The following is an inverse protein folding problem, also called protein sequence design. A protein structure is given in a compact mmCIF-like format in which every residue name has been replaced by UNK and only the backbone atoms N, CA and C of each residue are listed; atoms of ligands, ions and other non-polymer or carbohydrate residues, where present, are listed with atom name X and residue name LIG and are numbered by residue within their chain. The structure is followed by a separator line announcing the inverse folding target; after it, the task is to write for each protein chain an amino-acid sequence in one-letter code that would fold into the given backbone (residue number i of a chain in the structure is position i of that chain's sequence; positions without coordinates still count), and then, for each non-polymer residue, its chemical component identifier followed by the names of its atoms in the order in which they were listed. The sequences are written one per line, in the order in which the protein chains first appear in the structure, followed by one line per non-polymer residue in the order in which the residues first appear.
data_IF_661250889031
#
_entry.id   IF_661250889031
#
_cell.length_a   1.000
_cell.length_b   1.000
_cell.length_c   1.000
_cell.angle_alpha   90.00
_cell.angle_beta   90.00
_cell.angle_gamma   90.00
#
_symmetry.space_group_name_H-M   'P 1'
#
loop_
_entity.id
_entity.type
_entity.pdbx_description
1 polymer ?
#
# COMPACT_ATOMS: atom_id res chain seq x y z
N UNK A 1 -40.74 -17.98 -46.96
CA UNK A 1 -41.84 -18.94 -47.54
C UNK A 1 -40.63 -19.70 -48.13
N UNK A 2 -40.00 -20.73 -48.04
CA UNK A 2 -39.55 -21.86 -48.62
C UNK A 2 -38.18 -21.90 -49.55
N UNK A 3 -37.50 -23.48 -49.97
CA UNK A 3 -37.19 -24.11 -49.45
C UNK A 3 -35.98 -24.79 -49.27
N UNK A 4 -34.66 -25.22 -48.30
CA UNK A 4 -34.94 -26.98 -48.70
C UNK A 4 -34.09 -27.27 -50.09
N UNK A 5 -32.59 -27.17 -50.37
CA UNK A 5 -32.70 -28.28 -50.76
C UNK A 5 -31.22 -28.95 -50.39
N UNK A 6 -31.30 -30.25 -50.02
CA UNK A 6 -30.15 -31.12 -49.29
C UNK A 6 -29.32 -31.79 -50.62
N UNK A 7 -28.26 -31.69 -50.75
CA UNK A 7 -26.88 -32.49 -51.06
C UNK A 7 -26.62 -33.57 -50.08
N UNK A 8 -25.91 -35.10 -50.93
CA UNK A 8 -25.67 -36.73 -49.53
C UNK A 8 -24.28 -36.26 -49.97
N UNK A 9 -24.06 -37.12 -48.49
CA UNK A 9 -23.10 -37.42 -47.92
C UNK A 9 -22.33 -38.80 -48.79
N UNK A 10 -21.27 -38.83 -49.49
CA UNK A 10 -20.92 -39.78 -50.16
C UNK A 10 -20.06 -41.13 -48.86
N UNK A 11 -20.49 -42.15 -48.95
CA UNK A 11 -19.59 -42.89 -48.50
C UNK A 11 -18.11 -43.86 -48.78
N UNK A 12 -17.23 -43.72 -48.66
CA UNK A 12 -16.43 -44.69 -48.96
C UNK A 12 -15.55 -45.53 -47.99
N UNK A 13 -15.79 -46.85 -48.28
CA UNK A 13 -14.37 -47.38 -47.73
C UNK A 13 -13.79 -47.96 -49.31
N UNK A 14 -12.97 -49.15 -48.82
CA UNK A 14 -11.63 -49.31 -48.41
C UNK A 14 -10.75 -49.31 -48.90
N UNK A 15 -9.42 -49.47 -49.16
CA UNK A 15 -8.01 -49.98 -49.85
C UNK A 15 -7.60 -50.45 -48.61
N UNK A 16 -7.55 -51.48 -48.63
CA UNK A 16 -6.39 -52.73 -48.59
C UNK A 16 -4.90 -52.01 -48.76
N UNK A 17 -3.95 -51.95 -47.88
CA UNK A 17 -2.58 -52.55 -48.01
C UNK A 17 -1.99 -53.55 -46.72
N UNK A 18 -1.73 -54.63 -47.63
CA UNK A 18 -0.85 -55.61 -46.98
C UNK A 18 0.42 -55.13 -46.91
N UNK A 19 0.77 -55.57 -45.39
CA UNK A 19 2.44 -55.33 -44.79
C UNK A 19 2.25 -56.41 -44.39
N UNK A 20 3.15 -57.39 -44.11
CA UNK A 20 3.52 -58.44 -43.15
C UNK A 20 4.72 -57.76 -42.56
N UNK A 21 4.19 -57.77 -41.18
CA UNK A 21 5.32 -57.80 -39.98
C UNK A 21 5.18 -58.67 -39.18
N UNK A 22 5.91 -59.39 -38.50
CA UNK A 22 5.64 -60.59 -37.44
C UNK A 22 4.93 -60.34 -36.37
N UNK A 23 4.44 -61.70 -35.56
CA UNK A 23 3.97 -61.18 -34.04
C UNK A 23 4.97 -60.87 -33.14
N UNK A 24 5.27 -59.48 -32.27
CA UNK A 24 5.74 -59.70 -31.39
C UNK A 24 4.89 -59.60 -30.10
N UNK A 25 5.01 -60.59 -29.73
CA UNK A 25 4.40 -60.85 -27.79
C UNK A 25 4.06 -59.96 -27.10
N UNK A 26 2.39 -60.03 -27.23
CA UNK A 26 1.37 -58.93 -26.61
C UNK A 26 1.59 -58.96 -25.21
N UNK A 27 2.39 -58.74 -24.40
CA UNK A 27 2.67 -58.53 -22.59
C UNK A 27 3.37 -57.74 -22.15
N UNK A 28 4.15 -56.90 -23.13
CA UNK A 28 4.74 -55.82 -22.36
C UNK A 28 5.10 -54.28 -23.51
N UNK A 29 3.98 -53.88 -23.55
CA UNK A 29 4.34 -52.88 -24.49
C UNK A 29 3.19 -51.85 -24.46
N UNK A 30 2.58 -51.77 -22.94
CA UNK A 30 1.72 -50.74 -22.65
C UNK A 30 1.70 -50.14 -21.66
N UNK A 31 2.92 -49.79 -21.07
CA UNK A 31 3.49 -49.25 -19.75
C UNK A 31 4.83 -48.27 -19.95
N UNK A 32 5.14 -47.85 -21.16
CA UNK A 32 6.02 -46.34 -21.38
C UNK A 32 5.01 -45.53 -22.08
N UNK A 33 4.38 -45.08 -21.82
CA UNK A 33 3.62 -43.83 -22.03
C UNK A 33 4.12 -42.80 -20.88
N UNK A 34 5.04 -42.58 -20.89
CA UNK A 34 5.62 -41.33 -20.05
C UNK A 34 4.46 -40.12 -19.96
N UNK A 35 3.57 -40.45 -19.05
CA UNK A 35 2.36 -39.28 -18.22
C UNK A 35 4.02 -38.28 -17.87
N UNK A 36 4.24 -37.60 -18.30
CA UNK A 36 4.77 -36.52 -17.77
C UNK A 36 3.92 -36.02 -16.57
N UNK A 37 4.05 -35.99 -15.61
CA UNK A 37 2.88 -35.82 -14.60
C UNK A 37 2.36 -34.51 -14.43
N UNK A 38 1.21 -34.25 -14.44
CA UNK A 38 0.39 -32.81 -14.90
C UNK A 38 0.61 -32.16 -13.75
N UNK A 39 1.30 -31.58 -13.24
CA UNK A 39 1.77 -30.90 -11.86
C UNK A 39 0.33 -29.98 -11.64
N UNK A 40 -0.40 -30.18 -12.46
CA UNK A 40 -1.63 -29.43 -12.46
C UNK A 40 -2.63 -29.69 -11.75
N UNK A 41 -3.01 -31.37 -11.45
CA UNK A 41 -4.25 -31.47 -10.88
C UNK A 41 -3.69 -32.27 -9.14
N UNK A 42 -3.17 -31.79 -8.68
CA UNK A 42 -2.80 -32.35 -7.30
C UNK A 42 -3.07 -30.74 -6.06
N UNK A 43 -3.40 -29.91 -6.36
CA UNK A 43 -3.24 -28.89 -5.88
C UNK A 43 -4.56 -28.32 -5.27
N UNK A 44 -6.07 -28.77 -5.87
CA UNK A 44 -7.11 -28.57 -5.74
C UNK A 44 -8.04 -29.52 -4.30
N UNK A 45 -7.59 -31.07 -4.36
CA UNK A 45 -7.61 -31.86 -3.39
C UNK A 45 -6.91 -31.85 -2.01
N UNK A 46 -5.73 -31.18 -1.86
CA UNK A 46 -4.73 -31.34 -1.07
C UNK A 46 -5.20 -30.16 -0.13
N UNK A 47 -5.88 -29.30 -0.84
CA UNK A 47 -6.75 -28.03 0.14
C UNK A 47 -7.93 -28.07 0.90
N UNK A 48 -8.85 -29.45 0.59
CA UNK A 48 -10.23 -29.37 1.33
C UNK A 48 -9.87 -30.29 2.42
N UNK A 49 -8.38 -31.47 2.63
CA UNK A 49 -9.20 -32.04 3.54
C UNK A 49 -7.99 -32.08 4.88
N UNK A 50 -7.00 -31.57 5.01
CA UNK A 50 -6.00 -31.22 5.89
C UNK A 50 -6.06 -29.89 6.48
N UNK A 51 -7.46 -29.72 6.96
CA UNK A 51 -6.84 -28.05 7.73
C UNK A 51 -8.29 -27.98 9.08
N UNK A 52 -7.43 -28.90 10.17
CA UNK A 52 -8.18 -28.91 11.53
C UNK A 52 -7.22 -28.60 12.55
N UNK A 53 -5.90 -28.46 12.50
CA UNK A 53 -4.80 -28.06 13.41
C UNK A 53 -5.33 -26.33 13.47
N UNK A 54 -5.71 -25.84 14.39
CA UNK A 54 -5.75 -24.67 14.53
C UNK A 54 -4.41 -23.46 14.52
N UNK A 55 -3.90 -23.49 12.97
CA UNK A 55 -2.92 -22.56 12.76
C UNK A 55 -3.48 -21.17 13.12
N UNK A 56 -2.60 -20.52 13.67
CA UNK A 56 -2.78 -19.26 14.47
C UNK A 56 -2.28 -18.44 13.18
N UNK A 57 -3.34 -17.10 13.09
CA UNK A 57 -3.63 -16.56 11.94
C UNK A 57 -3.14 -14.95 12.38
N UNK A 58 -3.23 -14.59 13.84
CA UNK A 58 -2.93 -13.23 14.43
C UNK A 58 -1.28 -13.05 13.76
N UNK A 59 -0.33 -13.78 13.57
CA UNK A 59 0.84 -13.40 13.23
C UNK A 59 0.85 -12.33 12.17
N UNK A 60 0.28 -12.20 11.21
CA UNK A 60 0.22 -10.98 10.26
C UNK A 60 -0.70 -10.05 10.18
N UNK A 61 -1.26 -9.48 11.55
CA UNK A 61 -1.98 -8.75 12.06
C UNK A 61 -0.45 -7.63 12.63
N UNK A 62 0.57 -8.65 13.27
CA UNK A 62 1.78 -7.70 13.67
C UNK A 62 2.94 -8.04 12.70
N UNK A 63 2.73 -8.33 11.71
CA UNK A 63 3.71 -8.23 10.05
C UNK A 63 3.26 -6.72 9.40
N UNK A 64 1.84 -6.62 9.39
CA UNK A 64 1.73 -5.63 9.10
C UNK A 64 1.71 -4.57 9.45
N UNK A 65 1.04 -4.33 10.77
CA UNK A 65 1.11 -3.26 11.53
C UNK A 65 2.64 -2.69 11.77
N UNK A 66 3.63 -3.14 12.36
CA UNK A 66 4.66 -2.00 12.22
C UNK A 66 5.25 -1.96 10.67
N UNK A 67 5.04 -2.46 9.71
CA UNK A 67 5.09 -1.51 7.96
C UNK A 67 4.23 -0.50 8.16
N UNK A 68 3.29 -0.54 8.86
CA UNK A 68 2.45 0.92 8.39
C UNK A 68 2.56 1.63 9.43
N UNK A 69 3.45 1.22 10.67
CA UNK A 69 3.77 2.42 11.24
C UNK A 69 5.26 3.32 11.08
N UNK A 70 5.98 2.49 10.63
CA UNK A 70 7.05 3.28 9.90
C UNK A 70 7.03 4.08 8.49
N UNK A 71 5.69 3.30 7.53
CA UNK A 71 5.11 4.15 6.51
C UNK A 71 4.38 4.81 7.31
N UNK A 72 3.66 5.39 8.18
CA UNK A 72 2.93 6.55 8.60
C UNK A 72 3.63 7.25 9.09
N UNK A 73 4.84 7.13 9.90
CA UNK A 73 5.72 8.46 10.22
C UNK A 73 6.42 8.97 8.91
N UNK A 74 6.71 8.71 8.07
CA UNK A 74 7.12 9.02 6.95
C UNK A 74 6.24 10.01 6.31
N UNK A 75 4.82 9.99 5.97
CA UNK A 75 4.24 10.92 5.92
C UNK A 75 3.24 12.08 7.03
N UNK A 76 2.79 11.03 7.94
CA UNK A 76 2.38 12.03 9.31
C UNK A 76 3.71 13.22 10.04
N UNK A 77 4.86 12.80 10.03
CA UNK A 77 6.04 13.70 10.57
C UNK A 77 6.52 14.33 9.62
N UNK A 78 6.52 14.72 8.53
CA UNK A 78 6.63 15.91 7.41
C UNK A 78 7.31 16.67 7.79
N UNK A 79 6.27 17.68 8.68
CA UNK A 79 6.26 18.78 9.16
C UNK A 79 6.91 19.19 10.03
N UNK A 80 7.49 18.40 11.50
CA UNK A 80 8.23 17.98 12.31
C UNK A 80 9.43 17.70 11.76
N UNK A 81 9.88 16.93 10.62
CA UNK A 81 10.89 16.60 9.98
C UNK A 81 11.87 17.68 9.72
N UNK A 82 10.92 18.65 8.43
CA UNK A 82 11.35 19.44 7.60
C UNK A 82 11.90 20.46 8.52
N UNK A 83 10.88 21.01 9.60
CA UNK A 83 11.17 22.33 10.70
C UNK A 83 12.79 21.78 11.73
N UNK A 84 12.43 20.79 12.21
CA UNK A 84 13.23 20.35 13.33
C UNK A 84 14.47 19.38 12.82
N UNK A 85 14.46 18.30 11.74
CA UNK A 85 15.42 17.40 11.08
C UNK A 85 16.23 18.27 10.23
N UNK A 86 15.59 19.64 9.55
CA UNK A 86 16.37 19.53 8.32
C UNK A 86 16.40 21.33 8.72
N UNK A 87 16.00 22.04 9.73
CA UNK A 87 16.14 22.86 10.26
C UNK A 87 15.25 23.96 8.67
N UNK A 88 14.91 23.49 8.43
CA UNK A 88 13.83 24.58 7.18
C UNK A 88 12.59 25.06 7.65
N UNK A 89 12.62 26.47 8.11
CA UNK A 89 11.17 27.58 8.59
C UNK A 89 10.30 27.21 8.21
N UNK A 90 9.20 27.93 9.10
CA UNK A 90 7.50 28.57 8.54
C UNK A 90 8.15 30.10 7.82
N UNK A 91 7.92 30.13 6.76
CA UNK A 91 7.97 31.45 5.85
C UNK A 91 7.38 32.06 6.79
N UNK A 92 7.73 33.29 7.71
CA UNK A 92 6.73 34.44 7.41
C UNK A 92 6.10 34.99 6.17
N UNK A 93 4.59 35.36 6.91
CA UNK A 93 4.25 36.07 5.55
C UNK A 93 4.79 37.37 5.25
N UNK A 94 4.84 37.68 3.75
CA UNK A 94 5.88 38.50 3.00
C UNK A 94 7.37 38.44 3.00
N UNK A 95 7.69 36.83 3.60
CA UNK A 95 9.56 36.97 3.35
C UNK A 95 10.03 36.13 2.35
N UNK A 96 9.62 36.30 1.42
CA UNK A 96 10.19 35.98 0.20
C UNK A 96 11.73 36.10 -0.22
N UNK A 97 12.35 34.83 0.26
CA UNK A 97 13.48 34.40 -0.07
C UNK A 97 14.03 33.34 -0.66
N UNK A 98 13.87 33.49 -2.41
CA UNK A 98 13.56 32.64 -3.34
C UNK A 98 14.26 31.07 -2.66
N UNK A 99 15.93 31.18 -2.15
CA UNK A 99 16.32 30.00 -1.72
C UNK A 99 15.66 29.39 -0.48
N UNK A 100 14.71 29.74 0.45
CA UNK A 100 13.64 29.13 1.28
C UNK A 100 12.73 28.17 0.79
N UNK A 101 11.77 28.94 -0.28
CA UNK A 101 10.71 28.64 -1.10
C UNK A 101 11.41 27.16 -1.98
N UNK A 102 12.75 27.71 -2.47
CA UNK A 102 13.31 26.68 -3.20
C UNK A 102 13.65 24.96 -2.23
N UNK A 103 14.52 25.35 -0.94
CA UNK A 103 14.29 24.08 -0.28
C UNK A 103 12.90 23.25 -0.23
N UNK A 104 12.09 24.33 0.08
CA UNK A 104 10.86 23.43 0.54
C UNK A 104 10.10 22.81 -0.48
N UNK A 105 10.55 23.36 -1.89
CA UNK A 105 9.90 22.29 -2.85
C UNK A 105 10.71 21.78 -3.20
N UNK A 106 11.93 21.56 -2.84
CA UNK A 106 12.91 20.48 -2.83
C UNK A 106 12.79 19.12 -1.90
N UNK A 107 12.20 19.39 -0.86
CA UNK A 107 11.54 18.85 0.55
C UNK A 107 10.50 17.97 -0.05
N UNK A 108 9.25 18.77 -1.05
CA UNK A 108 7.98 18.41 -1.34
C UNK A 108 8.31 17.80 -2.00
N UNK A 109 9.22 17.34 -3.22
CA UNK A 109 9.50 16.54 -3.78
C UNK A 109 10.50 15.53 -3.93
N UNK A 110 11.28 15.58 -2.77
CA UNK A 110 11.92 14.04 -1.80
C UNK A 110 10.52 13.82 -1.29
N UNK A 111 9.57 14.02 -0.70
CA UNK A 111 8.74 13.36 0.10
C UNK A 111 7.39 12.40 -0.99
N UNK A 112 7.68 13.10 -1.97
CA UNK A 112 7.10 12.43 -3.10
C UNK A 112 8.08 11.03 -3.75
N UNK A 113 8.93 11.11 -3.41
CA UNK A 113 9.75 9.58 -3.54
C UNK A 113 9.25 8.91 -2.66
N UNK A 114 8.15 8.81 -1.83
CA UNK A 114 7.54 7.58 -1.53
C UNK A 114 6.66 6.96 -2.04
N UNK A 115 5.70 8.25 -2.37
CA UNK A 115 5.14 7.32 -3.90
C UNK A 115 5.36 6.40 -5.16
N UNK A 116 6.54 7.38 -5.60
CA UNK A 116 7.59 6.84 -6.81
C UNK A 116 8.46 5.31 -6.39
N UNK A 117 8.59 5.35 -5.24
CA UNK A 117 9.12 4.52 -4.41
C UNK A 117 7.93 3.04 -4.47
N UNK A 118 6.80 3.45 -3.98
CA UNK A 118 5.45 2.38 -3.68
C UNK A 118 5.47 2.38 -5.43
N UNK A 119 5.02 2.92 -6.48
CA UNK A 119 5.09 3.02 -7.78
C UNK A 119 5.89 1.84 -8.10
N UNK A 120 7.48 2.10 -8.80
CA UNK A 120 8.47 1.63 -8.95
C UNK A 120 8.24 0.14 -8.84
N UNK A 121 8.37 -0.25 -7.20
CA UNK A 121 8.57 -1.52 -6.34
C UNK A 121 7.29 -2.39 -6.58
N UNK A 122 6.23 -1.66 -7.34
CA UNK A 122 4.78 -2.61 -7.24
C UNK A 122 5.35 -3.79 -7.66
N UNK A 123 5.48 -3.81 -9.42
CA UNK A 123 6.03 -4.90 -10.36
C UNK A 123 7.75 -5.07 -9.99
N UNK A 124 8.29 -3.97 -9.81
CA UNK A 124 9.98 -4.00 -10.05
C UNK A 124 10.10 -5.17 -8.45
N UNK A 125 9.79 -5.47 -7.79
CA UNK A 125 10.36 -6.52 -7.18
C UNK A 125 10.12 -7.54 -7.40
N UNK A 126 9.63 -8.20 -8.98
CA UNK A 126 9.44 -9.65 -9.14
C UNK A 126 10.63 -9.69 -10.38
N UNK A 127 11.55 -8.77 -10.46
CA UNK A 127 12.67 -8.37 -11.43
C UNK A 127 13.76 -8.06 -10.23
N UNK A 128 13.99 -7.39 -9.51
CA UNK A 128 14.62 -7.36 -8.66
C UNK A 128 14.87 -8.00 -7.57
N UNK A 129 14.25 -8.74 -7.05
CA UNK A 129 13.69 -10.02 -6.32
C UNK A 129 13.34 -11.17 -6.42
N UNK A 130 13.77 -11.24 -8.26
CA UNK A 130 13.52 -12.70 -8.74
C UNK A 130 13.79 -13.40 -8.33
N UNK A 131 15.20 -13.89 -7.30
CA UNK A 131 15.65 -14.67 -6.70
C UNK A 131 14.94 -15.15 -5.56
N UNK A 132 14.01 -14.16 -4.65
CA UNK A 132 13.85 -14.43 -3.72
C UNK A 132 12.42 -15.02 -3.51
N UNK A 133 11.74 -15.39 -3.17
CA UNK A 133 10.34 -16.43 -2.99
C UNK A 133 10.20 -14.70 -2.51
N UNK A 134 8.38 -14.61 -2.25
CA UNK A 134 7.44 -13.48 -2.14
C UNK A 134 8.24 -13.43 -0.37
N UNK A 135 7.65 -14.45 0.43
CA UNK A 135 8.33 -14.62 1.66
C UNK A 135 9.47 -14.05 2.45
N UNK A 136 10.67 -13.95 1.46
CA UNK A 136 11.89 -13.24 1.97
C UNK A 136 11.55 -11.89 1.51
N UNK A 137 10.74 -11.65 0.16
CA UNK A 137 10.97 -10.50 -0.44
C UNK A 137 10.22 -9.79 0.99
N UNK A 138 9.40 -9.82 1.83
CA UNK A 138 8.71 -9.38 2.99
C UNK A 138 9.74 -8.52 3.93
N UNK A 139 10.67 -9.68 4.29
CA UNK A 139 11.89 -9.22 5.05
C UNK A 139 12.70 -8.39 4.88
N UNK A 140 13.27 -8.25 3.38
CA UNK A 140 13.73 -7.12 2.30
C UNK A 140 13.39 -5.80 2.76
N UNK A 141 11.80 -5.66 2.58
CA UNK A 141 10.88 -4.63 1.92
C UNK A 141 11.02 -4.16 4.02
N UNK A 142 11.15 -5.00 5.48
CA UNK A 142 11.86 -4.64 6.62
C UNK A 142 12.99 -3.88 6.59
N UNK A 143 13.96 -4.52 5.64
CA UNK A 143 15.11 -4.11 5.55
C UNK A 143 15.51 -2.64 5.25
N UNK A 144 14.44 -2.55 4.18
CA UNK A 144 14.58 -0.93 3.47
C UNK A 144 13.58 -0.09 4.32
N UNK A 145 12.58 -0.44 4.50
CA UNK A 145 12.44 0.49 5.62
C UNK A 145 12.72 0.94 7.18
N UNK A 146 13.16 -0.31 7.43
CA UNK A 146 14.49 0.53 8.68
C UNK A 146 15.53 0.62 8.44
N UNK A 147 16.37 1.08 7.21
CA UNK A 147 17.02 1.48 6.61
C UNK A 147 16.38 3.12 6.48
N UNK A 148 15.35 3.50 6.12
CA UNK A 148 14.84 4.86 6.26
C UNK A 148 14.97 5.30 7.71
N UNK A 149 14.27 4.50 8.48
CA UNK A 149 13.78 4.83 9.71
C UNK A 149 15.06 5.32 10.41
N UNK A 150 16.57 4.48 10.27
CA UNK A 150 17.87 4.57 11.18
C UNK A 150 18.17 6.20 10.31
N UNK A 151 18.30 6.09 9.03
CA UNK A 151 18.74 7.42 8.53
C UNK A 151 17.96 8.93 9.46
N UNK A 152 16.07 8.53 9.41
CA UNK A 152 16.05 9.46 9.86
C UNK A 152 16.26 9.68 11.74
N UNK A 153 16.80 8.96 11.80
CA UNK A 153 17.01 9.03 13.88
C UNK A 153 18.41 9.50 13.51
N UNK A 154 19.02 9.56 12.67
CA UNK A 154 20.62 10.16 12.38
C UNK A 154 20.41 11.49 12.19
N UNK A 155 19.49 12.00 11.26
CA UNK A 155 19.18 13.41 10.99
C UNK A 155 18.97 14.52 12.50
N UNK A 156 18.15 13.58 12.88
CA UNK A 156 18.10 14.26 14.26
C UNK A 156 19.50 14.45 15.49
N UNK A 157 19.90 13.51 15.54
CA UNK A 157 21.12 13.01 16.43
C UNK A 157 21.91 14.03 15.59
N UNK A 158 22.01 14.23 14.10
CA UNK A 158 23.20 15.26 14.00
C UNK A 158 22.93 16.52 13.60
N UNK A 159 21.43 16.56 13.68
CA UNK A 159 20.55 17.78 13.52
C UNK A 159 21.70 19.03 14.32
N UNK A 160 22.07 20.02 14.07
CA UNK A 160 22.13 20.99 15.05
C UNK A 160 20.93 22.06 15.62
N UNK A 161 19.77 21.98 14.65
CA UNK A 161 18.43 22.42 15.20
C UNK A 161 17.69 22.12 16.33
N UNK A 162 18.57 20.97 17.37
CA UNK A 162 17.28 20.75 18.09
C UNK A 162 17.25 21.87 19.10
N UNK A 163 17.62 22.65 19.41
CA UNK A 163 18.15 23.74 20.22
C UNK A 163 17.07 25.49 19.59
N UNK A 164 17.79 25.36 18.25
CA UNK A 164 17.31 27.07 17.46
C UNK A 164 17.02 26.88 15.53
N UNK A 165 16.00 26.98 15.76
CA UNK A 165 15.28 27.26 14.05
C UNK A 165 17.11 27.21 12.83
N UNK A 166 16.92 27.28 11.48
CA UNK A 166 18.33 27.72 11.07
C UNK A 166 17.53 29.36 10.53
N UNK A 167 19.44 30.15 11.18
CA UNK A 167 18.96 31.93 10.88
C UNK A 167 19.68 32.14 9.34
N UNK A 168 19.87 31.46 9.19
CA UNK A 168 20.60 31.44 7.47
C UNK A 168 20.71 29.80 5.99
N UNK A 169 20.57 29.96 5.15
CA UNK A 169 20.54 28.74 4.41
C UNK A 169 21.61 27.67 4.74
N UNK A 170 22.68 28.26 4.93
CA UNK A 170 24.11 27.75 5.29
C UNK A 170 24.16 26.74 6.74
N UNK A 171 22.81 26.82 7.13
CA UNK A 171 22.84 25.99 8.51
C UNK A 171 21.85 24.63 8.07
N UNK A 172 20.72 24.54 6.96
CA UNK A 172 20.13 23.70 7.15
C UNK A 172 20.51 22.78 6.87
N UNK A 173 20.56 21.65 7.00
CA UNK A 173 20.70 20.16 6.98
C UNK A 173 20.63 19.31 5.36
N UNK A 174 21.14 18.86 5.33
CA UNK A 174 21.33 17.97 3.81
C UNK A 174 19.91 17.74 3.44
N UNK A 175 19.08 18.32 2.45
CA UNK A 175 17.80 18.18 2.05
C UNK A 175 17.90 17.20 1.29
N UNK A 176 18.95 16.75 0.09
CA UNK A 176 18.88 15.57 -0.64
C UNK A 176 18.75 14.03 0.23
N UNK A 177 19.03 14.04 1.43
CA UNK A 177 18.85 13.25 2.12
C UNK A 177 17.27 12.39 2.10
N UNK A 178 16.46 13.45 2.10
CA UNK A 178 14.97 13.21 2.25
C UNK A 178 14.60 12.12 0.64
N UNK A 179 15.01 12.78 -0.23
CA UNK A 179 14.86 11.63 -1.64
C UNK A 179 15.28 9.99 -1.15
N UNK A 180 16.14 9.78 0.04
CA UNK A 180 17.15 8.95 -0.10
C UNK A 180 15.99 8.15 0.94
N UNK A 181 15.57 8.83 2.16
CA UNK A 181 14.76 7.94 3.40
C UNK A 181 13.32 8.00 2.41
N UNK A 182 12.38 8.62 1.71
CA UNK A 182 11.68 8.56 1.45
C UNK A 182 11.24 7.55 0.40
N UNK A 183 12.20 7.23 -0.25
CA UNK A 183 12.77 6.39 -2.06
C UNK A 183 12.75 5.21 -0.74
N UNK A 184 13.37 4.86 -0.31
CA UNK A 184 13.60 3.59 0.75
C UNK A 184 12.68 3.34 1.60
N UNK A 185 11.75 4.16 2.35
CA UNK A 185 10.51 4.33 2.78
C UNK A 185 9.32 3.66 1.57
N UNK A 186 9.70 4.08 0.41
CA UNK A 186 8.76 3.24 -0.92
C UNK A 186 8.78 2.20 -1.55
N UNK A 187 10.26 1.94 -1.20
CA UNK A 187 10.92 0.58 -1.63
C UNK A 187 10.15 -0.68 -0.34
N UNK A 188 10.46 -0.15 0.46
CA UNK A 188 9.80 -0.97 1.36
C UNK A 188 8.17 -1.01 1.69
N UNK A 189 7.39 -0.27 1.61
CA UNK A 189 6.51 -0.71 1.26
C UNK A 189 5.71 -1.52 -0.13
N UNK A 190 6.43 -0.54 -1.13
CA UNK A 190 6.14 -1.36 -2.70
C UNK A 190 6.32 -2.77 -2.69
N UNK A 191 7.55 -2.75 -1.94
CA UNK A 191 7.84 -4.50 -1.91
C UNK A 191 6.82 -5.26 -0.92
N UNK A 192 6.73 -4.84 0.24
CA UNK A 192 5.89 -4.93 1.49
C UNK A 192 4.58 -5.97 0.95
N UNK A 193 3.65 -4.76 0.09
CA UNK A 193 2.23 -5.14 0.44
C UNK A 193 2.03 -6.26 -0.40
N UNK A 194 1.82 -6.36 -1.40
CA UNK A 194 1.85 -7.43 -2.70
C UNK A 194 2.28 -8.68 -2.11
N UNK A 195 3.61 -8.97 -1.57
CA UNK A 195 4.04 -10.21 -0.88
C UNK A 195 3.64 -10.82 -0.01
N UNK A 196 2.80 -9.74 1.58
CA UNK A 196 2.17 -10.13 2.36
C UNK A 196 0.88 -10.64 2.09
N UNK A 197 -0.02 -9.85 1.03
CA UNK A 197 -1.25 -10.24 0.58
C UNK A 197 -1.39 -11.86 -0.17
N UNK A 198 -0.17 -12.03 -0.95
CA UNK A 198 -0.09 -13.45 -1.66
C UNK A 198 0.24 -14.59 -0.51
N UNK A 199 1.38 -14.34 0.16
CA UNK A 199 1.90 -15.06 1.06
C UNK A 199 0.40 -15.14 1.90
N UNK A 200 -0.38 -14.18 2.50
CA UNK A 200 -1.52 -14.85 3.31
C UNK A 200 -2.54 -15.79 2.71
N UNK A 201 -2.45 -15.27 1.81
CA UNK A 201 -3.79 -15.86 0.30
C UNK A 201 -3.19 -17.24 0.75
N UNK A 202 -2.03 -18.04 0.64
CA UNK A 202 -1.69 -19.52 0.94
C UNK A 202 -1.82 -19.74 2.85
N UNK A 203 -2.02 -19.41 3.43
CA UNK A 203 -2.62 -19.15 4.85
C UNK A 203 -3.49 -18.85 4.82
N UNK A 204 -4.78 -18.98 4.28
CA UNK A 204 -5.76 -18.93 4.20
C UNK A 204 -6.69 -17.70 4.60
N UNK A 205 -7.97 -17.23 3.84
CA UNK A 205 -8.67 -16.07 4.35
C UNK A 205 -8.65 -15.32 5.53
N UNK A 206 -8.65 -16.16 6.65
CA UNK A 206 -8.36 -15.85 7.52
C UNK A 206 -6.96 -15.01 8.18
N UNK A 207 -5.96 -15.72 7.79
CA UNK A 207 -4.52 -14.91 8.07
C UNK A 207 -4.60 -13.28 7.00
N UNK A 208 -5.26 -13.36 5.86
CA UNK A 208 -5.38 -11.87 5.26
C UNK A 208 -6.27 -10.63 5.63
N UNK A 209 -7.47 -11.73 6.29
CA UNK A 209 -8.53 -10.65 7.29
C UNK A 209 -7.63 -9.95 8.54
N UNK A 210 -6.52 -10.50 9.09
CA UNK A 210 -5.79 -10.28 10.20
C UNK A 210 -4.73 -9.17 9.44
N UNK A 211 -3.55 -9.35 8.22
CA UNK A 211 -2.83 -8.58 7.93
C UNK A 211 -4.22 -7.54 7.29
N UNK A 212 -5.00 -7.59 6.79
CA UNK A 212 -5.49 -6.27 6.39
C UNK A 212 -6.35 -5.63 7.43
N UNK A 213 -6.56 -5.60 8.79
CA UNK A 213 -6.65 -5.58 9.80
C UNK A 213 -5.20 -4.66 10.51
N UNK A 214 -4.05 -5.08 10.27
CA UNK A 214 -2.95 -4.51 10.73
C UNK A 214 -2.80 -3.20 10.47
N UNK A 215 -2.95 -2.77 9.12
CA UNK A 215 -2.92 -1.41 8.39
C UNK A 215 -3.59 -0.04 8.87
N UNK A 216 -5.55 -0.25 9.36
CA UNK A 216 -5.57 1.10 9.87
C UNK A 216 -5.10 0.96 11.50
N UNK A 217 -4.54 -0.20 12.26
CA UNK A 217 -3.29 0.19 13.40
C UNK A 217 -2.63 0.32 13.11
N UNK A 218 -1.43 0.16 12.42
CA UNK A 218 -0.43 0.50 12.14
C UNK A 218 -0.22 2.09 11.49
N UNK A 219 -1.30 2.68 11.06
CA UNK A 219 -1.16 3.94 10.53
C UNK A 219 -1.40 5.29 11.54
N UNK A 220 -2.76 4.16 12.41
CA UNK A 220 -3.14 5.38 13.27
C UNK A 220 -2.59 5.26 14.81
N UNK A 221 -1.43 4.27 14.45
CA UNK A 221 -0.50 4.58 15.97
C UNK A 221 0.27 5.33 15.76
N UNK A 222 0.94 5.80 14.51
CA UNK A 222 1.60 7.21 14.41
C UNK A 222 0.85 8.53 14.52
N UNK A 223 -0.60 8.21 13.40
CA UNK A 223 -1.06 9.36 13.32
C UNK A 223 -1.88 9.83 14.63
N UNK A 224 -2.43 8.99 15.24
CA UNK A 224 -2.92 9.26 16.81
C UNK A 224 -1.99 9.57 17.53
N UNK A 225 -1.47 8.40 17.51
CA UNK A 225 -0.15 7.91 19.14
C UNK A 225 1.33 8.97 18.93
N UNK A 226 1.54 9.29 18.11
CA UNK A 226 2.55 10.20 17.40
C UNK A 226 2.13 11.41 17.38
N UNK A 227 1.57 12.22 17.55
CA UNK A 227 0.73 13.86 17.26
C UNK A 227 0.23 13.67 18.73
N UNK A 228 -0.15 12.97 19.62
CA UNK A 228 -0.29 12.79 20.99
C UNK A 228 0.92 12.82 22.12
N UNK A 229 1.43 12.27 21.35
CA UNK A 229 3.06 12.01 22.10
C UNK A 229 3.86 13.19 21.87
N UNK A 230 4.34 13.98 20.23
CA UNK A 230 4.15 15.71 20.12
C UNK A 230 3.69 16.33 21.36
N UNK A 231 2.71 16.46 21.19
CA UNK A 231 1.75 17.41 21.91
C UNK A 231 2.23 17.20 23.58
N UNK A 232 2.26 16.36 24.16
CA UNK A 232 2.32 16.05 25.42
C UNK A 232 4.49 15.87 25.79
N UNK A 233 4.94 15.79 24.75
CA UNK A 233 6.26 15.91 25.06
C UNK A 233 7.13 17.17 24.94
N UNK A 234 7.00 17.54 23.74
CA UNK A 234 7.74 18.78 23.69
C UNK A 234 7.84 19.94 24.25
N UNK A 235 7.01 20.59 25.35
CA UNK A 235 6.98 21.32 26.24
C UNK A 235 8.06 20.70 27.29
N UNK A 236 7.86 19.36 27.38
CA UNK A 236 9.25 18.25 28.44
C UNK A 236 10.32 18.11 28.14
N UNK A 237 10.84 17.85 26.63
CA UNK A 237 11.91 17.37 26.40
C UNK A 237 12.29 18.60 25.25
N UNK A 238 11.71 19.65 24.81
CA UNK A 238 12.81 20.32 23.35
C UNK A 238 11.76 19.56 22.33
N UNK A 239 11.47 20.94 21.29
CA UNK A 239 11.07 20.18 20.06
C UNK A 239 12.39 19.34 19.31
N UNK A 240 11.86 18.53 18.35
CA UNK A 240 12.24 17.42 17.60
C UNK A 240 12.72 15.94 18.47
N UNK A 241 12.82 16.24 19.82
CA UNK A 241 13.60 14.81 20.59
C UNK A 241 11.85 13.90 20.81
N UNK A 242 10.82 14.81 20.61
CA UNK A 242 9.56 13.53 20.76
C UNK A 242 9.60 12.92 19.23
N UNK A 243 9.65 13.92 18.20
CA UNK A 243 9.98 12.73 16.76
C UNK A 243 10.84 12.12 16.61
N UNK A 244 12.05 12.69 17.49
CA UNK A 244 13.20 11.26 16.99
C UNK A 244 12.55 10.09 17.95
N UNK A 245 11.78 9.99 19.10
CA UNK A 245 11.28 8.77 20.17
C UNK A 245 10.35 8.28 18.88
N UNK A 246 9.27 8.81 18.14
CA UNK A 246 8.31 8.64 17.45
C UNK A 246 9.34 7.59 16.42
N UNK A 247 10.14 7.96 15.58
CA UNK A 247 11.22 7.15 14.91
C UNK A 247 11.79 6.02 15.16
N UNK A 248 12.51 6.14 16.37
CA UNK A 248 13.25 5.13 17.90
C UNK A 248 12.10 4.50 17.65
N UNK A 249 10.77 4.50 18.02
CA UNK A 249 9.51 3.16 18.40
C UNK A 249 9.31 2.80 17.08
N UNK A 250 8.91 3.57 15.57
CA UNK A 250 9.02 2.34 14.30
C UNK A 250 9.78 1.54 14.57
N UNK A 251 11.35 1.89 14.73
CA UNK A 251 12.53 1.09 14.23
C UNK A 251 12.28 -0.16 15.33
N UNK A 252 12.66 0.20 16.72
CA UNK A 252 11.69 -0.95 17.60
C UNK A 252 11.05 -1.97 16.87
N UNK A 253 9.63 -1.26 16.95
CA UNK A 253 8.48 -2.07 15.89
C UNK A 253 9.06 -2.45 15.01
N UNK A 254 9.20 -2.49 14.04
CA UNK A 254 9.62 -3.02 12.91
C UNK A 254 10.13 -3.68 12.68
N UNK A 255 11.37 -4.12 13.85
CA UNK A 255 12.70 -4.68 13.77
C UNK A 255 11.52 -6.71 14.86
N UNK A 256 10.72 -5.81 15.84
CA UNK A 256 9.71 -6.71 16.01
C UNK A 256 8.75 -7.34 15.02
N UNK A 257 7.96 -6.58 14.25
CA UNK A 257 7.49 -6.80 13.02
C UNK A 257 8.66 -8.17 12.22
N UNK A 258 9.63 -8.00 11.91
CA UNK A 258 10.40 -8.69 10.73
C UNK A 258 10.61 -9.98 12.09
N UNK A 259 11.19 -9.70 13.09
CA UNK A 259 11.43 -11.17 13.78
C UNK A 259 9.89 -12.47 13.74
N UNK A 260 8.67 -11.15 14.17
CA UNK A 260 7.72 -12.26 13.80
C UNK A 260 7.56 -12.75 12.37
N UNK A 261 7.99 -12.06 11.37
CA UNK A 261 7.83 -12.78 10.08
C UNK A 261 8.68 -14.11 10.59
N UNK A 262 10.27 -13.72 10.54
CA UNK A 262 11.00 -14.90 10.35
C UNK A 262 10.71 -16.08 11.43
N UNK A 263 9.88 -15.82 12.29
CA UNK A 263 9.90 -17.03 13.73
C UNK A 263 8.27 -17.32 13.56
N UNK A 264 7.14 -16.60 13.12
CA UNK A 264 6.03 -16.63 13.54
C UNK A 264 5.53 -17.47 12.53
N UNK A 265 5.41 -16.83 11.25
CA UNK A 265 4.70 -16.60 9.93
C UNK A 265 5.40 -18.22 9.50
N UNK A 266 4.33 -19.11 9.10
CA UNK A 266 4.86 -20.08 8.58
C UNK A 266 4.99 -19.92 6.72
N UNK A 267 6.50 -20.65 6.64
CA UNK A 267 6.49 -20.53 5.42
C UNK A 267 5.62 -21.39 4.84
N UNK A 268 4.91 -21.09 3.82
CA UNK A 268 3.67 -22.38 3.16
C UNK A 268 4.78 -23.22 2.05
N UNK A 269 4.61 -24.53 1.79
CA UNK A 269 5.24 -25.57 1.29
C UNK A 269 5.42 -24.96 -0.30
N UNK A 270 4.51 -23.92 -0.53
CA UNK A 270 4.70 -23.48 -2.12
C UNK A 270 4.98 -22.11 -2.13
N UNK A 271 5.20 -21.45 -1.42
CA UNK A 271 5.94 -20.49 -0.93
C UNK A 271 6.68 -20.23 -1.06
N UNK A 272 7.72 -21.57 -0.59
CA UNK A 272 9.29 -21.52 -0.72
C UNK A 272 9.90 -22.00 -1.66
N UNK A 273 9.18 -22.98 -2.92
CA UNK A 273 9.68 -23.77 -3.64
C UNK A 273 9.63 -22.60 -4.91
N UNK A 274 9.48 -21.52 -4.74
CA UNK A 274 9.36 -20.30 -5.59
C UNK A 274 10.93 -19.49 -5.50
N UNK A 275 11.86 -20.46 -5.34
CA UNK A 275 13.50 -20.10 -5.32
C UNK A 275 13.52 -19.97 -6.91
N UNK A 276 12.63 -20.27 -7.76
CA UNK A 276 13.44 -20.05 -9.01
C UNK A 276 12.02 -19.45 -9.75
N UNK A 277 11.15 -18.54 -9.29
CA UNK A 277 10.51 -17.26 -10.18
C UNK A 277 11.58 -17.24 -11.65
N UNK A 278 11.25 -17.55 -12.29
CA UNK A 278 11.96 -17.30 -13.73
C UNK A 278 11.92 -16.12 -13.80
N UNK A 279 13.08 -15.00 -14.75
CA UNK A 279 13.39 -13.77 -14.20
C UNK A 279 12.05 -13.41 -15.48
N UNK A 280 11.72 -14.23 -16.38
CA UNK A 280 10.56 -14.15 -17.29
C UNK A 280 9.33 -14.59 -16.66
N UNK A 281 9.46 -14.71 -15.51
CA UNK A 281 7.71 -14.46 -14.66
C UNK A 281 7.06 -13.38 -14.77
N UNK A 282 7.11 -12.08 -14.61
CA UNK A 282 6.61 -10.95 -15.03
C UNK A 282 6.36 -10.96 -16.91
N UNK A 283 7.07 -11.08 -17.62
CA UNK A 283 7.03 -11.55 -19.35
C UNK A 283 5.81 -12.53 -19.64
N UNK A 284 6.19 -13.61 -19.01
CA UNK A 284 5.10 -14.51 -19.15
C UNK A 284 3.77 -14.52 -18.27
N UNK A 285 3.10 -13.77 -17.40
CA UNK A 285 2.16 -13.36 -17.09
C UNK A 285 1.43 -11.94 -18.08
N UNK A 286 2.57 -11.45 -18.64
CA UNK A 286 2.28 -10.64 -19.10
C UNK A 286 1.89 -10.93 -20.59
N UNK A 287 2.14 -12.11 -21.01
CA UNK A 287 1.55 -12.81 -22.46
C UNK A 287 0.53 -12.51 -22.77
N UNK A 288 -0.41 -11.87 -24.26
CA UNK A 288 -1.39 -12.05 -24.18
C UNK A 288 -2.65 -12.70 -24.38
N UNK A 289 -2.22 -14.07 -23.95
CA UNK A 289 -3.46 -15.73 -23.53
C UNK A 289 -3.04 -15.43 -22.33
N UNK A 290 -2.57 -14.76 -21.74
CA UNK A 290 -2.81 -14.78 -20.19
C UNK A 290 -3.70 -13.61 -19.61
N UNK A 291 -2.86 -12.60 -20.17
CA UNK A 291 -3.74 -10.92 -19.77
C UNK A 291 -5.19 -10.94 -19.48
N UNK A 292 -5.98 -11.85 -20.21
CA UNK A 292 -7.49 -12.04 -20.05
C UNK A 292 -7.84 -12.72 -18.89
N UNK A 293 -7.06 -13.64 -18.38
CA UNK A 293 -6.90 -14.50 -17.34
C UNK A 293 -7.74 -13.66 -16.36
N UNK A 294 -6.68 -12.75 -15.80
CA UNK A 294 -6.54 -12.20 -14.51
C UNK A 294 -6.59 -10.65 -14.86
N UNK A 295 -5.92 -10.02 -15.69
CA UNK A 295 -6.11 -8.30 -15.55
C UNK A 295 -6.73 -7.74 -16.12
N UNK A 296 -7.87 -7.89 -16.72
CA UNK A 296 -9.35 -7.73 -17.33
C UNK A 296 -10.39 -7.72 -16.36
N UNK A 297 -9.99 -8.71 -15.55
CA UNK A 297 -10.55 -9.23 -13.96
C UNK A 297 -10.86 -8.23 -13.41
N UNK A 298 -9.34 -7.85 -12.64
CA UNK A 298 -8.69 -6.67 -11.92
C UNK A 298 -8.83 -5.40 -12.25
N UNK A 299 -8.56 -4.97 -13.46
CA UNK A 299 -8.50 -4.16 -13.58
C UNK A 299 -10.27 -2.67 -13.82
N UNK A 300 -11.09 -2.94 -13.22
CA UNK A 300 -11.87 -2.10 -12.58
C UNK A 300 -11.56 -1.59 -10.98
N UNK A 301 -11.57 -2.80 -10.39
CA UNK A 301 -10.99 -2.48 -8.99
C UNK A 301 -9.68 -1.93 -9.24
N UNK A 302 -9.20 -1.78 -9.68
CA UNK A 302 -7.19 -1.20 -9.97
C UNK A 302 -7.93 -0.14 -10.28
N UNK A 303 -8.68 0.40 -11.30
CA UNK A 303 -9.12 1.73 -11.90
C UNK A 303 -9.59 2.69 -10.29
N UNK A 304 -10.51 2.04 -10.19
CA UNK A 304 -11.17 2.63 -8.77
C UNK A 304 -10.29 2.67 -7.46
N UNK A 305 -9.41 1.91 -7.13
CA UNK A 305 -8.42 1.87 -6.62
C UNK A 305 -7.72 3.14 -6.64
N UNK A 306 -7.44 3.46 -8.09
CA UNK A 306 -6.59 4.84 -8.62
C UNK A 306 -6.85 6.04 -7.95
N UNK A 307 -8.34 6.31 -8.34
CA UNK A 307 -8.96 7.68 -7.98
C UNK A 307 -9.21 7.55 -6.39
N UNK A 308 -9.26 6.39 -5.80
CA UNK A 308 -9.23 6.44 -4.31
C UNK A 308 -8.14 6.66 -3.68
N UNK A 309 -6.88 5.96 -4.00
CA UNK A 309 -5.78 6.73 -3.76
C UNK A 309 -4.85 8.19 -4.23
N UNK A 310 -5.46 8.50 -5.58
CA UNK A 310 -5.48 10.18 -5.80
C UNK A 310 -6.13 10.93 -4.12
N UNK A 311 -7.33 10.41 -4.15
CA UNK A 311 -7.95 11.60 -2.89
C UNK A 311 -7.46 11.53 -1.74
N UNK A 312 -7.37 10.14 -1.37
CA UNK A 312 -6.74 9.51 0.18
C UNK A 312 -5.38 10.52 0.31
N UNK A 313 -4.25 10.54 -1.11
CA UNK A 313 -3.17 11.14 -0.80
C UNK A 313 -3.24 12.42 -0.43
N UNK A 314 -4.25 12.96 -1.58
CA UNK A 314 -4.80 14.56 -1.47
C UNK A 314 -4.92 15.09 -0.59
N UNK A 315 -6.03 14.53 -0.06
CA UNK A 315 -6.89 14.76 1.28
C UNK A 315 -6.70 14.69 2.34
N UNK A 316 -6.38 13.41 2.60
CA UNK A 316 -5.86 12.82 4.24
C UNK A 316 -4.74 12.78 4.14
N UNK A 317 -3.57 12.83 4.96
CA UNK A 317 -3.74 14.52 5.79
C UNK A 317 -3.29 15.48 4.40
N UNK A 318 -2.96 15.36 3.26
CA UNK A 318 -2.42 15.89 2.22
C UNK A 318 -2.64 17.26 2.26
N UNK A 319 -4.19 18.03 1.79
CA UNK A 319 -4.25 18.91 1.42
C UNK A 319 -5.20 19.75 2.85
N UNK A 320 -5.60 18.68 3.53
CA UNK A 320 -6.44 18.93 5.33
C UNK A 320 -5.60 19.80 5.71
N UNK A 321 -4.24 19.42 5.70
CA UNK A 321 -3.69 20.12 6.60
C UNK A 321 -3.17 21.25 6.48
N UNK A 322 -2.93 21.70 5.52
CA UNK A 322 -2.92 22.72 4.69
C UNK A 322 -3.95 24.01 4.60
N UNK A 323 -5.14 23.34 4.52
CA UNK A 323 -6.79 24.00 4.67
C UNK A 323 -6.86 24.47 6.23
N UNK A 324 -7.04 23.37 7.25
CA UNK A 324 -6.81 23.72 8.39
C UNK A 324 -5.54 23.94 9.44
N UNK A 325 -4.54 24.95 8.79
CA UNK A 325 -3.88 25.41 9.40
C UNK A 325 -2.98 26.22 10.61
N UNK A 326 -4.53 26.66 10.96
CA UNK A 326 -4.39 27.73 11.42
C UNK A 326 -4.10 27.13 13.19
N UNK A 327 -3.48 28.09 14.32
CA UNK A 327 -2.79 27.72 15.47
C UNK A 327 -4.06 26.85 16.57
N UNK A 328 -5.53 27.59 16.02
CA UNK A 328 -7.33 27.42 16.46
C UNK A 328 -7.69 27.38 15.62
N UNK A 329 -8.27 26.27 15.67
CA UNK A 329 -9.39 25.41 15.35
C UNK A 329 -11.12 25.86 15.78
N UNK A 330 -11.70 26.75 15.35
CA UNK A 330 -13.01 26.44 15.73
C UNK A 330 -13.94 25.49 15.29
N UNK A 331 -13.99 24.35 16.13
CA UNK A 331 -15.06 22.74 15.95
C UNK A 331 -16.05 22.91 16.88
N UNK A 332 -17.36 22.97 16.54
CA UNK A 332 -18.31 23.34 17.35
C UNK A 332 -18.46 23.98 18.11
N UNK A 333 -18.07 25.56 17.90
CA UNK A 333 -18.12 26.21 19.06
C UNK A 333 -16.82 26.34 20.30
N UNK A 334 -15.88 25.16 20.08
CA UNK A 334 -15.29 24.80 20.46
C UNK A 334 -13.38 25.77 19.80
N UNK A 335 -12.53 26.20 20.36
CA UNK A 335 -11.51 26.52 20.47
C UNK A 335 -10.53 25.51 20.46
N UNK A 336 -9.74 24.78 19.36
CA UNK A 336 -9.11 23.32 19.99
C UNK A 336 -7.70 23.83 19.25
N UNK A 337 -6.66 23.78 19.87
CA UNK A 337 -5.39 23.78 19.15
C UNK A 337 -5.65 22.45 17.85
N UNK A 338 -4.15 22.96 17.27
CA UNK A 338 -4.35 22.43 15.78
C UNK A 338 -3.85 20.77 15.21
N UNK A 339 -3.09 20.61 16.65
CA UNK A 339 -2.83 18.71 16.67
C UNK A 339 -3.86 18.23 17.63
N UNK A 340 -4.49 18.72 18.45
CA UNK A 340 -6.20 18.22 19.14
C UNK A 340 -6.91 18.57 18.29
N UNK A 341 -7.23 18.90 17.25
CA UNK A 341 -8.47 19.11 15.85
C UNK A 341 -7.78 17.42 15.17
N UNK A 342 -6.25 18.06 14.30
CA UNK A 342 -6.23 16.45 13.74
C UNK A 342 -6.16 15.08 14.57
N UNK A 343 -5.97 15.18 16.09
CA UNK A 343 -5.90 13.87 16.60
C UNK A 343 -7.77 13.41 16.34
N UNK A 344 -8.37 14.44 16.72
CA UNK A 344 -9.98 13.82 16.76
C UNK A 344 -10.17 13.51 15.12
N UNK A 345 -9.73 14.46 14.22
CA UNK A 345 -9.84 14.13 12.81
C UNK A 345 -9.05 12.46 12.29
N UNK A 346 -8.14 12.30 12.85
CA UNK A 346 -7.22 10.77 12.87
C UNK A 346 -8.18 9.94 13.46
N UNK A 347 -8.87 10.09 14.51
CA UNK A 347 -9.89 8.77 14.91
C UNK A 347 -10.67 8.72 14.31
N UNK A 348 -11.77 9.68 13.51
CA UNK A 348 -12.61 9.51 12.14
C UNK A 348 -11.54 8.64 11.10
N UNK A 349 -10.65 8.78 10.60
CA UNK A 349 -9.73 8.30 9.51
C UNK A 349 -9.31 6.71 9.96
N UNK A 350 -9.60 6.35 11.61
CA UNK A 350 -9.37 5.04 11.87
C UNK A 350 -10.48 4.57 11.74
N UNK A 351 -11.12 5.20 12.45
CA UNK A 351 -13.13 4.84 12.04
C UNK A 351 -13.27 4.19 10.83
N UNK A 352 -13.35 4.97 9.97
CA UNK A 352 -13.52 4.72 8.62
C UNK A 352 -13.05 3.43 7.85
N UNK A 353 -11.20 3.78 7.94
CA UNK A 353 -10.75 2.31 7.44
C UNK A 353 -10.42 1.22 8.17
N UNK A 354 -10.86 1.22 9.68
CA UNK A 354 -10.99 0.08 10.23
C UNK A 354 -12.34 -0.61 10.54
N UNK A 355 -13.47 0.07 10.40
CA UNK A 355 -14.82 -0.73 10.29
C UNK A 355 -15.03 -1.01 9.26
N UNK A 356 -14.53 -0.26 7.71
CA UNK A 356 -14.73 -0.97 6.57
C UNK A 356 -14.11 -2.54 6.72
N UNK A 357 -12.50 -2.27 6.63
CA UNK A 357 -11.81 -3.79 6.68
C UNK A 357 -12.66 -4.73 7.91
N UNK A 358 -13.09 -4.30 8.79
CA UNK A 358 -13.53 -5.70 9.97
C UNK A 358 -15.05 -6.38 9.27
N UNK A 359 -15.35 -5.05 8.47
CA UNK A 359 -16.51 -5.76 7.97
C UNK A 359 -16.75 -6.08 7.05
N UNK A 360 -16.28 -5.60 5.51
CA UNK A 360 -16.12 -6.44 4.36
C UNK A 360 -15.14 -7.32 3.80
N UNK A 361 -13.84 -7.38 4.55
CA UNK A 361 -13.10 -8.31 4.81
C UNK A 361 -13.57 -9.93 5.15
N UNK A 362 -15.08 -10.02 5.94
CA UNK A 362 -15.74 -11.04 6.33
C UNK A 362 -16.20 -11.79 4.87
N UNK A 363 -15.90 -13.01 5.21
CA UNK A 363 -16.26 -14.01 4.27
C UNK A 363 -17.81 -14.23 3.72
N UNK A 364 -18.58 -13.98 5.07
CA UNK A 364 -20.12 -14.04 4.84
C UNK A 364 -20.74 -12.51 4.34
N UNK A 365 -19.86 -11.72 3.72
CA UNK A 365 -20.56 -10.57 3.38
C UNK A 365 -20.44 -10.41 1.66
N UNK A 366 -21.78 -9.76 1.11
CA UNK A 366 -21.24 -10.71 -0.10
C UNK A 366 -20.29 -9.34 -0.96
N UNK A 367 -19.81 -9.98 -2.27
CA UNK A 367 -19.00 -9.56 -3.25
C UNK A 367 -19.85 -7.94 -3.62
N UNK A 368 -19.47 -7.08 -3.01
CA UNK A 368 -19.76 -5.71 -3.84
C UNK A 368 -18.76 -5.41 -4.81
N UNK A 369 -19.11 -5.07 -5.59
CA UNK A 369 -18.14 -4.27 -7.25
C UNK A 369 -17.72 -3.40 -6.61
N UNK A 370 -16.33 -3.20 -6.45
CA UNK A 370 -15.40 -2.05 -6.04
C UNK A 370 -15.78 -0.72 -6.53
N UNK A 371 -15.60 -0.27 -7.42
CA UNK A 371 -16.11 0.97 -7.91
C UNK A 371 -17.29 1.41 -7.32
N UNK A 372 -18.50 0.87 -7.07
CA UNK A 372 -19.19 1.64 -6.14
C UNK A 372 -19.50 1.97 -5.15
N UNK A 373 -18.37 1.96 -3.98
CA UNK A 373 -17.47 2.32 -3.16
C UNK A 373 -16.98 3.79 -3.22
N UNK A 374 -16.75 4.35 -4.56
CA UNK A 374 -16.23 5.46 -4.87
C UNK A 374 -17.52 6.81 -4.97
N UNK A 375 -18.43 6.26 -4.93
CA UNK A 375 -19.87 6.81 -4.56
C UNK A 375 -19.85 7.65 -2.94
N UNK A 376 -19.30 6.70 -1.97
CA UNK A 376 -19.15 7.06 -0.84
C UNK A 376 -17.94 8.32 -0.37
N UNK A 377 -17.04 7.67 -1.63
CA UNK A 377 -15.87 8.44 -1.78
C UNK A 377 -16.37 9.72 -2.32
N UNK A 378 -16.82 9.94 -3.32
CA UNK A 378 -17.08 11.66 -3.45
C UNK A 378 -17.94 11.99 -2.40
N UNK A 379 -19.17 11.69 -2.03
CA UNK A 379 -19.65 12.20 -0.41
C UNK A 379 -19.07 12.76 1.00
N UNK A 380 -17.73 12.14 0.47
CA UNK A 380 -16.70 11.74 2.14
C UNK A 380 -16.08 13.30 1.31
N UNK A 381 -15.71 13.64 -0.09
CA UNK A 381 -14.61 14.51 -0.06
C UNK A 381 -15.64 15.68 0.02
N UNK A 382 -16.35 16.09 -0.83
CA UNK A 382 -17.48 17.07 -0.80
C UNK A 382 -17.71 17.38 0.91
N UNK A 383 -18.16 16.16 2.19
CA UNK A 383 -17.98 16.54 3.36
C UNK A 383 -16.61 17.19 3.95
N UNK A 384 -15.26 16.15 3.70
CA UNK A 384 -14.45 17.05 3.68
C UNK A 384 -14.02 18.37 3.31
N UNK A 385 -14.17 18.83 2.49
CA UNK A 385 -14.43 20.11 1.70
C UNK A 385 -15.16 21.28 1.96
N UNK A 386 -16.56 20.70 2.30
CA UNK A 386 -17.65 21.47 2.81
C UNK A 386 -17.16 22.82 3.94
N UNK A 387 -17.01 21.87 5.34
CA UNK A 387 -16.28 22.70 6.29
C UNK A 387 -15.45 22.24 7.44
N UNK A 388 -15.22 22.77 8.38
CA UNK A 388 -13.96 22.53 9.29
C UNK A 388 -15.12 20.63 10.33
N UNK A 389 -16.09 21.87 10.64
CA UNK A 389 -16.79 20.64 11.49
C UNK A 389 -17.36 19.38 11.24
N UNK A 390 -17.47 19.84 9.62
CA UNK A 390 -18.18 18.14 8.76
C UNK A 390 -16.67 17.29 8.16
N UNK A 391 -15.39 18.45 8.45
CA UNK A 391 -13.88 17.38 7.57
C UNK A 391 -14.09 15.64 8.70
N UNK A 392 -14.18 15.86 9.61
CA UNK A 392 -13.94 14.43 10.78
C UNK A 392 -14.96 13.50 10.01
N UNK A 393 -16.04 13.47 9.64
CA UNK A 393 -17.04 12.71 8.92
C UNK A 393 -16.92 12.67 7.77
N UNK A 394 -16.30 13.68 6.75
CA UNK A 394 -15.81 13.24 5.45
C UNK A 394 -14.46 12.58 5.09
N UNK A 395 -13.84 12.55 6.16
CA UNK A 395 -12.47 11.58 6.58
C UNK A 395 -13.18 10.36 6.53
N UNK A 396 -13.82 10.36 7.65
CA UNK A 396 -14.93 8.21 7.99
C UNK A 396 -14.96 8.10 6.01
N UNK A 397 -15.86 8.90 5.87
CA UNK A 397 -16.26 8.55 4.54
C UNK A 397 -15.00 8.05 3.46
N UNK A 398 -14.35 8.69 3.55
CA UNK A 398 -13.24 8.30 2.53
C UNK A 398 -12.31 6.85 2.96
N UNK A 399 -12.25 6.82 4.23
CA UNK A 399 -11.66 5.84 4.74
C UNK A 399 -12.44 4.71 4.50
N UNK A 400 -13.49 4.83 4.96
CA UNK A 400 -14.36 3.53 4.63
C UNK A 400 -15.01 3.33 3.42
N UNK A 401 -14.62 4.03 2.48
CA UNK A 401 -14.44 3.45 1.36
C UNK A 401 -13.13 2.94 0.30
N UNK A 402 -12.23 3.82 0.86
CA UNK A 402 -11.01 3.13 0.98
C UNK A 402 -10.72 1.42 1.45
N UNK A 403 -11.41 1.39 2.89
CA UNK A 403 -10.76 -0.15 3.49
C UNK A 403 -11.88 -1.20 2.71
N UNK A 404 -12.75 -0.54 2.23
CA UNK A 404 -14.13 -1.59 1.51
C UNK A 404 -13.42 -1.72 0.14
N UNK A 405 -13.30 -0.93 -1.32
CA UNK A 405 -12.29 -0.66 -1.95
C UNK A 405 -10.62 -1.96 -2.00
N UNK A 406 -10.47 -1.90 -0.87
CA UNK A 406 -9.12 -2.97 -0.84
C UNK A 406 -9.53 -4.17 -0.41
N UNK A 407 -10.54 -3.97 0.90
CA UNK A 407 -10.79 -5.64 1.45
C UNK A 407 -11.60 -6.23 0.31
N UNK A 408 -12.40 -5.71 -0.38
CA UNK A 408 -13.75 -6.49 -1.54
C UNK A 408 -12.59 -6.67 -2.34
N UNK A 409 -11.45 -5.92 -2.76
CA UNK A 409 -10.76 -6.59 -4.43
C UNK A 409 -9.85 -7.14 -3.58
N UNK A 410 -8.61 -7.61 -2.56
CA UNK A 410 -8.13 -8.35 -1.75
C UNK A 410 -8.36 -9.61 -2.05
N UNK A 411 -9.73 -10.04 -1.58
CA UNK A 411 -10.71 -11.25 -1.55
C UNK A 411 -11.01 -11.47 -2.71
N UNK A 412 -11.41 -10.77 -4.25
CA UNK A 412 -11.74 -11.42 -5.22
C UNK A 412 -10.39 -11.88 -6.13
N UNK A 413 -9.50 -11.26 -5.75
CA UNK A 413 -8.12 -11.82 -6.24
C UNK A 413 -8.23 -13.28 -5.82
N UNK A 414 -8.06 -13.05 -4.43
CA UNK A 414 -7.74 -14.41 -3.46
C UNK A 414 -8.91 -15.78 -4.48
N UNK A 415 -9.92 -15.45 -4.33
CA UNK A 415 -11.35 -16.39 -4.66
C UNK A 415 -11.99 -16.44 -5.90
N UNK A 416 -11.47 -15.60 -6.92
CA UNK A 416 -12.10 -15.38 -8.37
C UNK A 416 -10.56 -15.64 -9.33
N UNK A 417 -9.11 -15.38 -9.35
CA UNK A 417 -8.21 -15.24 -9.98
C UNK A 417 -7.50 -16.44 -10.05
N UNK A 418 -6.62 -17.27 -10.53
CA UNK A 418 -6.03 -18.37 -10.79
C UNK A 418 -4.82 -18.34 -9.48
N UNK A 419 -4.45 -18.39 -8.58
CA UNK A 419 -3.73 -18.64 -7.60
C UNK A 419 -2.28 -18.74 -7.95
N UNK A 420 -1.87 -19.04 -9.39
CA UNK A 420 -0.67 -18.75 -10.18
C UNK A 420 -0.40 -17.26 -10.22
N UNK A 421 -1.67 -16.60 -10.54
CA UNK A 421 -1.52 -15.29 -11.04
C UNK A 421 -2.14 -13.95 -9.91
N UNK A 422 -2.11 -14.80 -8.48
CA UNK A 422 -2.41 -13.76 -7.77
C UNK A 422 -1.02 -12.99 -7.31
N UNK A 423 0.23 -12.79 -7.16
CA UNK A 423 0.63 -12.06 -7.03
C UNK A 423 0.81 -11.02 -8.11
N UNK A 424 0.93 -11.66 -9.22
CA UNK A 424 0.90 -10.25 -10.26
C UNK A 424 -0.41 -9.32 -10.30
N UNK A 425 -1.34 -9.93 -9.85
CA UNK A 425 -2.89 -9.47 -9.88
C UNK A 425 -2.53 -8.49 -8.85
N UNK A 426 -2.25 -8.96 -7.19
CA UNK A 426 -1.59 -7.80 -6.21
C UNK A 426 -1.27 -6.68 -6.63
N UNK A 427 0.21 -6.94 -7.39
CA UNK A 427 1.29 -6.37 -8.35
C UNK A 427 0.53 -5.39 -8.68
N UNK A 428 -0.24 -5.92 -10.08
CA UNK A 428 -0.69 -4.76 -11.12
C UNK A 428 -1.92 -3.60 -10.15
N UNK A 429 -3.09 -4.44 -9.61
CA UNK A 429 -3.90 -3.56 -8.55
C UNK A 429 -3.41 -2.48 -7.84
N UNK A 430 -2.26 -2.94 -7.10
CA UNK A 430 -1.79 -1.85 -6.60
C UNK A 430 -0.75 -1.00 -6.99
N UNK A 431 0.17 -1.09 -7.92
CA UNK A 431 0.59 -0.32 -8.70
C UNK A 431 -0.16 0.92 -9.66
N UNK A 432 -1.85 -0.15 -10.10
CA UNK A 432 -2.49 1.45 -10.73
C UNK A 432 -3.50 2.39 -9.77
N UNK A 433 -3.18 1.83 -8.39
CA UNK A 433 -3.65 2.57 -7.49
C UNK A 433 -2.80 3.50 -6.87
N UNK A 434 -1.61 3.05 -6.50
CA UNK A 434 -0.09 3.77 -6.70
C UNK A 434 0.31 5.45 -7.67
N UNK A 435 -0.45 4.99 -8.96
CA UNK A 435 -0.39 6.18 -9.99
C UNK A 435 -1.09 7.22 -9.83
N UNK A 436 -2.21 7.10 -8.62
CA UNK A 436 -3.60 7.74 -8.11
C UNK A 436 -2.58 8.62 -6.69
N UNK A 437 -1.92 7.84 -5.76
CA UNK A 437 -1.64 8.77 -4.94
C UNK A 437 0.07 9.43 -5.47
N UNK A 438 0.80 9.12 -6.42
CA UNK A 438 1.92 9.84 -7.49
C UNK A 438 1.45 11.04 -7.87
N UNK A 439 0.51 11.10 -8.91
CA UNK A 439 -0.43 12.43 -9.02
C UNK A 439 -0.81 13.29 -8.32
N UNK A 440 -1.67 12.67 -6.69
CA UNK A 440 -1.67 13.56 -5.87
C UNK A 440 -1.21 14.41 -4.91
N UNK A 441 0.18 13.65 -5.02
CA UNK A 441 2.06 14.08 -4.43
C UNK A 441 1.93 15.38 -5.34
N UNK A 442 2.01 14.96 -6.41
CA UNK A 442 2.58 16.23 -7.67
C UNK A 442 1.60 17.84 -7.50
N UNK A 443 0.82 17.11 -7.71
CA UNK A 443 -0.57 18.55 -7.84
C UNK A 443 -0.70 19.04 -6.59
N UNK A 444 -0.81 18.33 -5.02
CA UNK A 444 -0.54 19.22 -3.64
C UNK A 444 0.22 19.77 -3.45
N UNK A 445 1.70 20.02 -4.04
CA UNK A 445 2.50 21.28 -3.78
C UNK A 445 1.71 22.81 -4.63
N UNK A 446 1.45 22.54 -5.85
CA UNK A 446 0.82 23.82 -6.60
C UNK A 446 0.03 24.33 -5.59
N UNK A 447 -1.49 23.30 -5.54
CA UNK A 447 -2.12 23.73 -4.55
C UNK A 447 -1.63 24.46 -3.45
N UNK A 448 -1.07 24.10 -2.59
CA UNK A 448 -0.70 24.44 -1.20
C UNK A 448 0.10 25.83 -1.62
N UNK A 449 1.10 25.54 -2.88
CA UNK A 449 1.80 27.12 -3.12
C UNK A 449 0.43 28.23 -3.45
N UNK A 450 -0.74 28.02 -4.12
CA UNK A 450 -1.53 28.86 -4.55
C UNK A 450 -2.35 29.26 -2.92
N UNK A 451 -2.33 28.16 -2.48
CA UNK A 451 -3.46 28.63 -1.47
C UNK A 451 -2.77 29.54 -0.05
N UNK A 452 -1.34 29.44 0.07
CA UNK A 452 -0.43 30.23 0.64
C UNK A 452 -0.47 31.67 -0.18
N UNK A 453 -0.35 31.98 -1.44
CA UNK A 453 -0.64 32.62 -2.19
C UNK A 453 -1.62 34.00 -1.58
N UNK A 454 -2.52 32.71 -1.82
CA UNK A 454 -4.48 34.02 -1.68
C UNK A 454 -4.41 33.72 -0.35
N UNK A 455 -4.31 33.77 1.07
CA UNK A 455 -3.74 33.53 2.26
C UNK A 455 -3.37 35.12 2.78
N UNK A 456 -1.82 35.14 1.64
CA UNK A 456 -0.95 36.44 2.03
C UNK A 456 -1.86 37.87 1.29
N UNK A 457 -2.90 37.44 0.31
CA UNK A 457 -3.63 38.90 -0.18
C UNK A 457 -4.48 38.93 0.59
N UNK A 458 -5.37 38.23 0.76
CA UNK A 458 -6.73 38.86 1.64
C UNK A 458 -7.26 38.09 3.34
N UNK A 459 -7.53 39.23 3.62
CA UNK A 459 -7.94 39.14 4.74
C UNK A 459 -9.26 38.67 5.00
N UNK A 460 -9.49 37.65 5.58
CA UNK A 460 -10.40 36.73 5.85
C UNK A 460 -11.35 36.34 5.35
N UNK A 461 -11.42 34.89 4.90
CA UNK A 461 -12.09 33.85 4.63
C UNK A 461 -12.32 32.47 5.20
N UNK A 462 -12.96 32.20 6.42
CA UNK A 462 -14.35 31.55 6.15
C UNK A 462 -15.02 32.16 7.86
#
# INVERSE_FOLDING_TARGET
MSEVSTLPREERKPLLNQGSEEPIPESEAADVVQKKPSLISTGKEAFEDGYESVKSYWPFFFVTLPMFCGYASLFSMQAHLMKQGFGIPDLPDGVSTDAYSSLRSMFGVGTSFLYWGNLIFRPMHNIVFSFCAPYYRMLIAFGSMMCAEIILVLVFIFSPFNDAPATSVDQVGPVWLVFLIYGLGGVGIGTFEANVLNVSAYSGQSAKYWSVLGIPFGVNTITIGGFALEAALNTIIGEGHATMIVYIFCLVVLAGGACVVYFLVPVPDGASDAKNVDKDYLFTCLKEENRSQWMMQVLPGAIAMMFNMFCVSLLCPGLSTYIYNDEYIDFWGMHLENDAYFSIFSVFTFMGDFSSRLFMAKKFVPRVYPPLFLCIHVVGVILLLASVETAPLGTFCVMFSNGSIYSQMSRFIDTGIHPDWNLISFSFWLFVGDAGSVIASLVTQPINAYLHQRRGDDTVFF
#
